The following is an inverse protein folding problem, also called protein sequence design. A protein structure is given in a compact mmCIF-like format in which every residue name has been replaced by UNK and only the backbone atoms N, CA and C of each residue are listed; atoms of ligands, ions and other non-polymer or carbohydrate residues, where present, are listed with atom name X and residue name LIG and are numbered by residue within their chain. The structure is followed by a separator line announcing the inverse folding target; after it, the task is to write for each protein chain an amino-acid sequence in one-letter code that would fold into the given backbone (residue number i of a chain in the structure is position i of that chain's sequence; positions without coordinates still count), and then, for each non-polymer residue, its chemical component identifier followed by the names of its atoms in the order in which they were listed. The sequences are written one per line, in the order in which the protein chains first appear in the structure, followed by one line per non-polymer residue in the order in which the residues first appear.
data_IF_408019223467
#
_entry.id   IF_408019223467
#
_cell.length_a   1.000
_cell.length_b   1.000
_cell.length_c   1.000
_cell.angle_alpha   90.00
_cell.angle_beta   90.00
_cell.angle_gamma   90.00
#
_symmetry.space_group_name_H-M   'P 1'
#
loop_
_entity.id
_entity.type
_entity.pdbx_description
1 polymer ?
#
# COMPACT_ATOMS: atom_id res chain seq x y z
N UNK A 1 -9.91 6.66 -3.26
CA UNK A 1 -9.00 7.70 -2.95
C UNK A 1 -8.19 7.79 -3.54
N UNK A 2 -7.33 8.78 -3.53
CA UNK A 2 -6.25 9.70 -4.44
C UNK A 2 -5.08 10.15 -2.92
N UNK A 3 -3.85 9.58 -2.97
CA UNK A 3 -3.10 9.30 -1.93
C UNK A 3 -1.89 10.78 -2.91
N UNK A 4 -1.77 12.08 -1.84
CA UNK A 4 -0.96 12.82 -2.92
C UNK A 4 0.28 13.44 -2.19
N UNK A 5 -0.11 13.38 -1.06
CA UNK A 5 1.20 13.93 0.47
C UNK A 5 1.68 12.41 1.15
N UNK A 6 3.07 12.43 1.50
CA UNK A 6 3.46 11.27 2.46
C UNK A 6 2.71 11.30 3.81
N UNK A 7 2.12 12.16 4.31
CA UNK A 7 1.17 12.39 5.96
C UNK A 7 -0.19 11.08 5.02
N UNK A 8 -0.53 11.56 4.14
CA UNK A 8 -2.23 10.67 3.60
C UNK A 8 -1.40 9.23 3.32
N UNK A 9 -0.26 9.04 3.30
CA UNK A 9 0.68 7.72 2.73
C UNK A 9 0.86 6.45 4.06
N UNK A 10 0.95 7.69 4.53
CA UNK A 10 1.57 7.23 6.37
C UNK A 10 0.32 6.99 6.60
N UNK A 11 -0.76 7.50 6.46
CA UNK A 11 -2.14 7.36 7.52
C UNK A 11 -3.18 6.31 6.52
N UNK A 12 -2.59 5.98 4.92
CA UNK A 12 -3.31 4.59 4.70
C UNK A 12 -2.64 3.32 5.18
N UNK A 13 -1.37 3.41 5.56
CA UNK A 13 -0.85 2.49 6.17
C UNK A 13 -1.10 1.80 7.61
N UNK A 14 -1.57 3.09 8.24
CA UNK A 14 -2.19 2.95 9.27
C UNK A 14 -3.76 2.11 10.19
N UNK A 15 -4.43 2.77 8.48
CA UNK A 15 -5.97 2.16 8.17
C UNK A 15 -5.79 0.90 7.56
N UNK A 16 -4.65 0.49 7.03
CA UNK A 16 -4.65 -1.00 6.46
C UNK A 16 -4.45 -2.02 7.52
N UNK A 17 -3.71 -1.75 8.63
CA UNK A 17 -3.28 -2.09 9.95
C UNK A 17 -4.31 -2.72 11.06
N UNK A 18 -5.12 -1.41 10.91
CA UNK A 18 -6.81 -1.74 11.63
C UNK A 18 -7.52 -2.28 10.43
N UNK A 19 -7.41 -2.49 9.54
CA UNK A 19 -8.77 -3.14 8.68
C UNK A 19 -7.89 -4.62 9.11
N UNK A 20 -6.68 -4.84 9.20
CA UNK A 20 -6.18 -6.09 9.02
C UNK A 20 -6.63 -7.34 10.45
N UNK A 21 -5.82 -5.97 11.47
CA UNK A 21 -6.59 -6.27 12.94
C UNK A 21 -7.88 -6.58 13.38
N UNK A 22 -8.97 -6.11 12.80
CA UNK A 22 -10.20 -5.61 13.00
C UNK A 22 -10.71 -7.53 11.88
N UNK A 23 -9.68 -8.27 11.46
CA UNK A 23 -10.48 -9.17 10.65
C UNK A 23 -11.22 -9.24 9.37
N UNK A 24 -10.31 -7.84 8.65
CA UNK A 24 -11.50 -6.84 7.11
C UNK A 24 -12.14 -8.19 6.32
N UNK A 25 -11.71 -9.15 6.06
CA UNK A 25 -11.96 -10.58 5.53
C UNK A 25 -13.24 -10.89 5.91
N UNK A 26 -14.02 -10.86 7.00
CA UNK A 26 -15.09 -11.28 7.24
C UNK A 26 -15.86 -10.09 7.39
N UNK A 27 -15.89 -9.30 6.08
CA UNK A 27 -17.12 -7.84 6.24
C UNK A 27 -17.05 -7.60 4.92
N UNK A 28 -17.87 -7.83 3.61
CA UNK A 28 -17.45 -7.53 2.43
C UNK A 28 -17.06 -5.98 2.39
N UNK A 29 -17.45 -5.34 2.98
CA UNK A 29 -17.36 -3.68 3.01
C UNK A 29 -16.03 -3.72 3.61
N UNK A 30 -15.67 -4.20 4.26
CA UNK A 30 -14.04 -3.86 4.89
C UNK A 30 -13.21 -4.57 3.86
N UNK A 31 -13.46 -5.94 3.26
CA UNK A 31 -12.83 -5.67 2.01
C UNK A 31 -12.60 -5.12 0.99
N UNK A 32 -13.54 -4.29 0.05
CA UNK A 32 -13.59 -3.42 -0.69
C UNK A 32 -12.70 -1.84 -0.07
N UNK A 33 -13.44 -1.65 1.28
CA UNK A 33 -12.15 -0.41 2.14
C UNK A 33 -10.65 -1.07 1.73
N UNK A 34 -10.11 -2.04 2.24
CA UNK A 34 -8.86 -2.60 2.17
C UNK A 34 -8.74 -2.51 0.69
N UNK A 35 -9.01 -3.13 -0.26
CA UNK A 35 -8.77 -2.99 -1.91
C UNK A 35 -8.81 -1.51 -2.08
N UNK A 36 -9.40 -0.68 -1.70
CA UNK A 36 -9.59 0.55 -2.34
C UNK A 36 -7.96 1.34 -1.54
N UNK A 37 -8.02 1.05 -0.14
CA UNK A 37 -6.51 2.24 0.20
C UNK A 37 -5.27 1.08 -0.24
N UNK A 38 -5.32 0.16 -0.31
CA UNK A 38 -4.16 -0.76 -1.22
C UNK A 38 -3.59 -0.49 -2.19
N UNK A 39 -4.98 -0.55 -3.08
CA UNK A 39 -4.71 0.08 -4.70
C UNK A 39 -4.16 1.78 -5.00
N UNK A 40 -4.69 2.65 -3.18
CA UNK A 40 -4.33 4.20 -3.42
C UNK A 40 -2.97 3.86 -3.43
N UNK A 41 -2.35 3.29 -2.32
CA UNK A 41 -0.79 2.94 -1.76
C UNK A 41 0.22 2.67 -3.07
N UNK A 42 -0.35 1.42 -3.73
CA UNK A 42 0.32 1.30 -4.94
C UNK A 42 0.37 1.79 -5.83
N UNK A 43 -0.70 3.29 -5.90
CA UNK A 43 -0.76 3.80 -6.94
C UNK A 43 0.32 5.47 -6.63
N UNK A 44 0.73 5.31 -5.48
CA UNK A 44 1.71 6.62 -4.96
C UNK A 44 3.23 6.05 -5.19
N UNK A 45 2.74 4.45 -4.64
CA UNK A 45 4.49 4.04 -4.75
C UNK A 45 5.10 4.07 -5.95
N UNK A 46 3.98 3.75 -7.23
CA UNK A 46 4.41 3.67 -8.89
C UNK A 46 5.06 5.36 -9.30
N UNK A 47 4.46 6.15 -8.20
CA UNK A 47 4.53 7.55 -8.60
C UNK A 47 5.90 7.90 -8.29
N UNK A 48 5.59 7.65 -6.74
CA UNK A 48 7.07 8.51 -5.59
C UNK A 48 8.23 7.27 -5.55
N UNK A 49 7.77 6.05 -5.31
CA UNK A 49 8.76 5.35 -5.02
C UNK A 49 9.03 4.44 -6.67
N UNK A 50 9.29 4.45 -7.53
CA UNK A 50 9.63 3.86 -8.80
C UNK A 50 10.34 2.78 -8.28
N UNK A 51 10.40 1.89 -8.43
CA UNK A 51 11.04 0.24 -8.09
C UNK A 51 12.36 0.84 -8.83
N UNK A 52 13.60 1.44 -8.94
CA UNK A 52 14.86 1.22 -9.96
C UNK A 52 14.83 -0.12 -9.89
N UNK A 53 14.66 -0.76 -11.26
CA UNK A 53 14.90 -2.19 -11.43
C UNK A 53 16.12 -2.85 -10.99
N UNK A 54 15.85 -3.68 -9.78
CA UNK A 54 16.85 -4.33 -9.06
C UNK A 54 18.63 -4.66 -10.78
N UNK A 55 18.93 -3.48 -10.64
CA UNK A 55 20.37 -3.81 -11.54
C UNK A 55 21.15 -4.84 -10.59
N UNK A 56 20.87 -6.08 -11.28
CA UNK A 56 21.71 -7.23 -10.69
C UNK A 56 22.59 -6.98 -10.02
N UNK A 57 23.16 -6.61 -8.59
CA UNK A 57 24.27 -6.00 -8.42
C UNK A 57 25.08 -7.45 -8.10
N UNK A 58 25.45 -8.17 -8.72
CA UNK A 58 26.03 -9.31 -8.82
C UNK A 58 26.26 -9.77 -7.67
N UNK A 59 25.73 -10.78 -7.02
CA UNK A 59 25.83 -11.82 -5.93
C UNK A 59 26.95 -12.61 -7.16
N UNK A 60 27.82 -11.92 -6.95
CA UNK A 60 29.82 -12.79 -7.00
C UNK A 60 29.68 -13.68 -5.95
N UNK A 61 28.87 -14.94 -6.02
CA UNK A 61 29.65 -16.17 -5.19
C UNK A 61 30.63 -16.81 -5.77
#
# INVERSE_FOLDING_TARGET
MEILTEIQYNEAFKKIDSLIAENFESSEQKQQEFLEIAMAIQLYEKKYYPISKLETVGLKI
#
